data_IF_409361769609
#
_entry.id   IF_409361769609
#
_cell.length_a   1.000
_cell.length_b   1.000
_cell.length_c   1.000
_cell.angle_alpha   90.00
_cell.angle_beta   90.00
_cell.angle_gamma   90.00
#
_symmetry.space_group_name_H-M   'P 1'
#
loop_
_entity.id
_entity.type
_entity.pdbx_description
1 polymer ?
#
# COMPACT_ATOMS: atom_id res chain seq x y z
N UNK A 1 -28.44 -23.62 -16.40
CA UNK A 1 -27.74 -23.47 -15.57
C UNK A 1 -28.21 -23.67 -14.19
N UNK A 2 -27.93 -23.96 -13.57
CA UNK A 2 -28.54 -24.11 -12.42
C UNK A 2 -28.21 -23.32 -11.69
N UNK A 3 -28.34 -22.46 -10.55
CA UNK A 3 -27.75 -21.61 -9.71
C UNK A 3 -27.83 -22.51 -8.17
N UNK A 4 -26.91 -22.78 -7.69
CA UNK A 4 -26.46 -23.89 -6.79
C UNK A 4 -25.09 -23.22 -5.83
N UNK A 5 -25.04 -23.18 -4.59
CA UNK A 5 -24.15 -22.63 -3.95
C UNK A 5 -23.21 -22.90 -4.60
N UNK A 6 -22.35 -24.34 -4.65
CA UNK A 6 -21.96 -25.06 -4.92
C UNK A 6 -20.87 -23.99 -6.62
N UNK A 7 -21.78 -23.96 -7.72
CA UNK A 7 -21.48 -23.56 -9.23
C UNK A 7 -21.17 -22.24 -8.85
N UNK A 8 -22.44 -21.48 -8.16
CA UNK A 8 -21.58 -20.01 -7.90
C UNK A 8 -20.65 -19.77 -7.05
N UNK A 9 -19.91 -20.44 -5.97
CA UNK A 9 -18.83 -19.96 -5.58
C UNK A 9 -17.98 -20.67 -6.01
N UNK A 10 -17.93 -21.73 -7.17
CA UNK A 10 -16.80 -22.10 -8.10
C UNK A 10 -16.74 -20.58 -9.37
N UNK A 11 -18.06 -20.59 -9.88
CA UNK A 11 -17.97 -19.76 -10.89
C UNK A 11 -17.28 -18.24 -10.80
N UNK A 12 -17.36 -17.35 -9.13
CA UNK A 12 -17.06 -16.30 -8.49
C UNK A 12 -15.81 -16.38 -8.73
N UNK A 13 -15.56 -18.06 -8.15
CA UNK A 13 -13.81 -17.84 -7.62
C UNK A 13 -12.57 -18.09 -8.69
N UNK A 14 -13.50 -18.93 -9.76
CA UNK A 14 -12.58 -18.62 -11.34
C UNK A 14 -12.78 -17.20 -11.85
N UNK A 15 -13.51 -16.67 -11.76
CA UNK A 15 -13.72 -15.36 -12.30
C UNK A 15 -12.90 -14.42 -11.76
N UNK A 16 -12.52 -14.12 -10.57
CA UNK A 16 -11.90 -13.26 -9.42
C UNK A 16 -10.45 -14.01 -8.99
N UNK A 17 -9.90 -15.31 -9.66
CA UNK A 17 -9.22 -15.65 -9.21
C UNK A 17 -7.68 -15.15 -9.19
N UNK A 18 -7.31 -14.18 -10.34
CA UNK A 18 -6.12 -13.57 -10.34
C UNK A 18 -6.31 -12.08 -9.25
N UNK A 19 -7.15 -11.75 -8.97
CA UNK A 19 -7.41 -10.60 -7.65
C UNK A 19 -7.13 -11.39 -6.74
N UNK A 20 -7.79 -12.38 -6.58
CA UNK A 20 -7.55 -12.83 -4.83
C UNK A 20 -6.44 -13.52 -4.38
N UNK A 21 -6.18 -13.76 -5.69
CA UNK A 21 -4.04 -13.92 -5.52
C UNK A 21 -3.66 -12.85 -5.36
N UNK A 22 -3.59 -12.18 -6.23
CA UNK A 22 -2.89 -10.29 -6.15
C UNK A 22 -3.18 -9.75 -5.03
N UNK A 23 -4.40 -9.64 -4.43
CA UNK A 23 -4.83 -8.67 -3.25
C UNK A 23 -3.83 -9.94 -2.37
N UNK A 24 -4.27 -11.00 -1.65
CA UNK A 24 -3.79 -11.78 -1.03
C UNK A 24 -1.81 -11.42 -0.69
N UNK A 25 -1.18 -11.87 -1.95
CA UNK A 25 0.05 -11.48 -2.10
C UNK A 25 0.35 -9.72 -1.57
N UNK A 26 -0.01 -9.11 -2.33
CA UNK A 26 -0.01 -8.05 -2.11
C UNK A 26 0.07 -7.38 -0.81
N UNK A 27 -1.18 -7.46 -0.24
CA UNK A 27 -1.19 -7.71 1.56
C UNK A 27 -0.53 -7.99 2.10
N UNK A 28 0.13 -9.24 2.22
CA UNK A 28 1.10 -9.79 2.85
C UNK A 28 2.46 -8.43 2.75
N UNK A 29 2.79 -8.09 1.62
CA UNK A 29 3.89 -6.97 1.36
C UNK A 29 3.42 -5.52 1.89
N UNK A 30 2.20 -5.36 2.16
CA UNK A 30 1.64 -4.11 2.61
C UNK A 30 1.83 -4.14 3.84
N UNK A 31 1.57 -5.21 4.34
CA UNK A 31 1.91 -5.33 6.02
C UNK A 31 3.46 -4.80 7.03
N UNK A 32 4.79 -5.17 5.75
CA UNK A 32 6.02 -4.87 6.07
C UNK A 32 6.33 -3.80 5.51
N UNK A 33 5.20 -2.43 4.94
CA UNK A 33 5.55 -0.92 4.29
C UNK A 33 6.77 -0.48 5.00
N UNK A 34 6.85 -0.79 6.15
CA UNK A 34 7.75 0.45 7.47
C UNK A 34 8.96 -0.41 6.97
N UNK A 35 9.71 -1.41 7.16
CA UNK A 35 10.77 -2.10 7.07
C UNK A 35 11.01 -2.59 5.52
N UNK A 36 10.22 -2.22 4.74
CA UNK A 36 10.38 -2.12 3.12
C UNK A 36 9.95 -1.86 2.12
N UNK A 37 9.30 -1.41 0.90
CA UNK A 37 8.35 -0.16 0.62
C UNK A 37 7.97 -1.35 -0.72
N UNK A 38 6.78 -1.84 -0.55
CA UNK A 38 6.38 -2.73 -1.75
C UNK A 38 6.47 -2.13 -3.42
N UNK A 39 5.94 -1.02 -3.14
CA UNK A 39 5.29 -0.05 -4.40
C UNK A 39 6.89 0.34 -5.07
N UNK A 40 7.94 0.84 -4.04
CA UNK A 40 8.92 1.33 -5.29
C UNK A 40 10.65 1.24 -4.36
N UNK A 41 11.13 0.75 -4.88
CA UNK A 41 12.53 0.76 -4.15
C UNK A 41 14.15 1.66 -4.63
N UNK A 42 14.44 1.96 -3.98
CA UNK A 42 15.55 2.84 -4.20
C UNK A 42 17.10 2.15 -5.01
N UNK A 43 17.11 2.97 -5.93
CA UNK A 43 18.31 2.47 -6.91
C UNK A 43 18.83 3.12 -6.90
N UNK A 44 19.18 4.30 -6.54
CA UNK A 44 19.70 5.33 -6.54
C UNK A 44 19.99 6.43 -4.80
N UNK A 45 21.04 6.16 -4.47
CA UNK A 45 21.31 6.97 -3.31
C UNK A 45 22.94 8.01 -3.23
N UNK A 46 22.42 9.27 -3.26
CA UNK A 46 23.71 10.42 -3.82
C UNK A 46 23.85 11.25 -2.09
N UNK A 47 24.88 11.44 -1.75
CA UNK A 47 24.50 12.34 -0.24
C UNK A 47 25.75 13.69 -0.83
N UNK A 48 24.59 14.43 -0.55
CA UNK A 48 24.67 15.93 -0.89
C UNK A 48 24.98 17.14 0.12
N UNK A 49 25.62 18.13 0.14
CA UNK A 49 26.26 18.78 1.17
C UNK A 49 25.79 20.40 0.50
N UNK A 50 24.93 21.04 1.29
CA UNK A 50 24.60 22.72 0.29
C UNK A 50 24.46 23.21 1.89
N UNK A 51 24.61 24.76 1.46
CA UNK A 51 25.02 25.61 2.25
C UNK A 51 23.44 26.37 2.64
N UNK A 52 23.13 26.32 3.93
CA UNK A 52 21.86 26.30 4.42
C UNK A 52 21.85 28.35 4.61
N UNK A 53 20.39 28.46 4.64
CA UNK A 53 20.16 29.68 4.90
C UNK A 53 20.23 29.94 6.26
N UNK A 54 20.35 31.36 7.08
CA UNK A 54 20.83 31.49 8.25
C UNK A 54 19.25 31.26 8.73
N UNK A 55 18.29 31.32 8.42
CA UNK A 55 17.06 31.29 8.70
C UNK A 55 15.91 30.20 8.24
N UNK A 56 15.48 29.92 9.01
CA UNK A 56 14.16 28.70 8.80
C UNK A 56 13.09 29.05 7.84
N UNK A 57 12.55 30.75 7.88
CA UNK A 57 11.44 31.16 7.07
C UNK A 57 12.32 31.36 5.80
N UNK A 58 13.51 31.66 5.33
CA UNK A 58 14.03 31.42 4.06
C UNK A 58 13.92 30.35 3.18
N UNK A 59 13.35 29.15 3.81
CA UNK A 59 13.49 27.97 3.28
C UNK A 59 12.28 27.72 2.76
N UNK A 60 11.53 28.47 1.37
CA UNK A 60 10.90 28.97 0.75
C UNK A 60 10.42 28.13 -0.70
N UNK A 61 9.48 28.39 -1.15
CA UNK A 61 9.30 27.79 -2.77
C UNK A 61 10.43 27.98 -3.75
N UNK A 62 10.79 29.34 -3.51
CA UNK A 62 11.95 29.75 -4.35
C UNK A 62 13.27 28.95 -4.13
N UNK A 63 13.27 29.13 -2.63
CA UNK A 63 14.41 28.35 -2.31
C UNK A 63 14.44 26.72 -2.69
N UNK A 64 13.68 25.81 -2.68
CA UNK A 64 13.44 24.81 -3.34
C UNK A 64 13.58 24.39 -4.65
N UNK A 65 13.02 25.77 -5.45
CA UNK A 65 13.33 25.41 -6.92
C UNK A 65 14.68 25.84 -7.22
N UNK A 66 15.76 27.03 -6.89
CA UNK A 66 17.07 26.80 -7.01
C UNK A 66 17.93 25.50 -6.60
N UNK A 67 17.05 24.95 -5.66
CA UNK A 67 17.72 23.87 -5.04
C UNK A 67 17.70 22.39 -6.06
N UNK A 68 16.32 22.69 -6.73
CA UNK A 68 15.94 21.95 -7.81
C UNK A 68 16.75 21.86 -8.66
N UNK A 69 17.06 22.85 -9.38
CA UNK A 69 17.88 23.49 -10.44
C UNK A 69 19.24 23.11 -10.14
N UNK A 70 20.19 23.56 -9.19
CA UNK A 70 21.47 23.55 -9.01
C UNK A 70 21.34 21.76 -8.71
N UNK A 71 20.84 20.79 -8.52
CA UNK A 71 20.92 19.36 -8.01
C UNK A 71 20.47 18.89 -9.61
N UNK A 72 20.19 19.60 -10.30
CA UNK A 72 19.57 19.14 -11.78
C UNK A 72 18.76 17.88 -11.75
N UNK A 73 17.30 17.88 -10.31
CA UNK A 73 16.25 16.94 -10.27
C UNK A 73 15.26 16.97 -11.54
N UNK A 74 15.28 16.60 -12.33
CA UNK A 74 14.39 16.11 -13.50
C UNK A 74 12.97 15.90 -13.10
N UNK A 75 12.50 16.05 -11.97
CA UNK A 75 10.93 15.64 -11.78
C UNK A 75 10.08 16.59 -10.78
N UNK A 76 8.67 16.07 -11.07
CA UNK A 76 7.64 17.54 -10.13
C UNK A 76 7.52 17.34 -8.89
N UNK A 77 8.16 18.38 -7.96
CA UNK A 77 7.69 18.64 -6.56
C UNK A 77 6.54 18.44 -6.59
N UNK A 78 6.33 17.10 -5.32
CA UNK A 78 5.16 17.18 -4.77
C UNK A 78 4.77 17.79 -3.37
N UNK A 79 5.39 17.81 -2.16
CA UNK A 79 6.05 18.75 -1.42
C UNK A 79 7.03 19.27 -0.64
N UNK A 80 7.18 20.13 0.16
CA UNK A 80 8.31 20.07 1.15
C UNK A 80 7.87 20.03 2.65
N UNK A 81 8.54 19.85 3.67
CA UNK A 81 8.40 20.15 4.89
C UNK A 81 9.60 20.59 5.63
N UNK A 82 9.62 21.01 6.70
CA UNK A 82 10.59 21.47 7.67
C UNK A 82 10.24 21.14 8.98
N UNK A 83 10.56 19.99 9.62
CA UNK A 83 10.73 19.18 11.18
C UNK A 83 11.63 19.63 11.85
N UNK A 84 11.77 20.14 13.00
CA UNK A 84 12.69 20.44 13.20
C UNK A 84 14.12 21.16 12.67
N UNK A 85 14.82 20.70 12.90
CA UNK A 85 16.28 20.52 11.93
C UNK A 85 15.94 19.65 11.14
N UNK A 86 15.21 19.22 10.15
CA UNK A 86 15.40 18.36 8.83
C UNK A 86 14.41 19.33 7.38
N UNK A 87 15.04 19.38 6.82
CA UNK A 87 14.44 19.37 5.40
C UNK A 87 13.92 18.57 4.89
N UNK A 88 12.56 17.85 4.40
CA UNK A 88 12.40 16.80 4.03
C UNK A 88 11.38 17.66 2.34
N UNK A 89 11.94 17.25 0.86
CA UNK A 89 11.00 17.39 -0.19
C UNK A 89 11.14 16.35 -0.76
N UNK A 90 9.41 16.34 -0.75
CA UNK A 90 9.26 15.22 -1.56
C UNK A 90 8.64 15.27 -3.38
N UNK A 91 9.55 14.57 -4.13
CA UNK A 91 9.07 14.92 -5.52
C UNK A 91 8.51 13.40 -5.97
N UNK A 92 7.96 13.02 -7.78
CA UNK A 92 7.34 12.34 -7.86
C UNK A 92 8.21 10.97 -7.62
N UNK A 93 9.72 10.91 -7.99
CA UNK A 93 9.97 9.66 -7.88
C UNK A 93 11.59 9.90 -7.21
N UNK A 94 12.27 11.28 -6.55
CA UNK A 94 12.96 11.21 -5.40
C UNK A 94 12.85 12.27 -4.50
N UNK A 95 13.29 11.52 -3.17
CA UNK A 95 12.90 12.13 -1.86
C UNK A 95 14.46 12.94 -1.31
N UNK A 96 14.45 14.01 -1.14
CA UNK A 96 15.56 14.83 -0.51
C UNK A 96 15.58 14.80 0.85
N UNK A 97 16.67 14.34 2.01
CA UNK A 97 16.73 14.38 3.45
C UNK A 97 17.54 15.48 3.58
N UNK A 98 17.45 16.47 4.04
CA UNK A 98 18.60 17.44 4.43
C UNK A 98 18.84 17.95 6.20
N UNK A 99 19.69 17.99 6.62
CA UNK A 99 20.09 18.12 8.39
C UNK A 99 20.16 19.26 7.99
N UNK A 100 19.73 20.76 8.34
CA UNK A 100 19.38 21.65 8.62
C UNK A 100 20.76 22.00 9.78
N UNK A 101 21.24 21.38 10.59
CA UNK A 101 21.90 21.88 11.54
C UNK A 101 23.54 21.41 10.80
N UNK A 102 23.52 20.02 9.61
CA UNK A 102 25.34 20.20 9.63
C UNK A 102 25.50 20.61 7.60
N UNK A 103 24.29 20.96 7.45
CA UNK A 103 23.96 21.20 5.75
C UNK A 103 24.12 19.68 4.62
N UNK A 104 24.78 19.23 5.37
CA UNK A 104 24.33 17.31 4.81
C UNK A 104 22.72 17.23 4.89
N UNK A 105 22.64 16.29 3.30
CA UNK A 105 21.66 15.84 3.16
C UNK A 105 21.52 14.39 1.84
N UNK A 106 20.97 14.15 1.25
CA UNK A 106 20.74 12.40 1.08
C UNK A 106 19.57 12.52 -0.23
N UNK A 107 19.95 12.25 -1.49
CA UNK A 107 18.95 12.39 -2.73
C UNK A 107 18.40 11.12 -2.70
N UNK A 108 17.37 10.41 -2.58
CA UNK A 108 17.32 9.29 -2.79
C UNK A 108 15.95 9.23 -4.19
N UNK A 109 16.65 8.28 -4.98
CA UNK A 109 16.06 7.74 -6.66
C UNK A 109 15.39 6.75 -6.41
N UNK A 110 13.77 6.75 -7.07
CA UNK A 110 13.09 5.14 -6.45
C UNK A 110 12.78 5.00 -7.69
N UNK A 111 12.18 3.64 -7.93
CA UNK A 111 11.74 3.17 -9.57
C UNK A 111 10.57 2.26 -8.76
N UNK A 112 9.11 2.40 -9.67
CA UNK A 112 8.33 0.94 -9.08
C UNK A 112 8.88 -0.23 -9.38
N UNK A 113 8.59 -1.04 -8.01
CA UNK A 113 8.85 -2.56 -7.95
C UNK A 113 8.07 -2.78 -9.11
N UNK A 114 8.48 -3.75 -10.09
CA UNK A 114 8.08 -4.65 -11.09
C UNK A 114 6.83 -5.55 -10.78
N UNK A 115 5.49 -5.72 -11.71
CA UNK A 115 4.55 -6.41 -10.85
C UNK A 115 4.17 -6.23 -9.56
N UNK A 116 4.39 -6.38 -8.44
CA UNK A 116 4.42 -5.95 -6.88
C UNK A 116 3.95 -4.58 -6.72
N UNK A 117 4.46 -3.38 -7.16
CA UNK A 117 3.85 -2.01 -7.34
C UNK A 117 3.02 -2.00 -7.93
N UNK A 118 2.31 -2.57 -9.41
CA UNK A 118 0.94 -2.36 -9.33
C UNK A 118 -0.16 -3.20 -8.72
N UNK A 119 0.27 -4.61 -8.04
CA UNK A 119 -0.53 -5.07 -7.46
C UNK A 119 -1.30 -4.45 -6.13
N UNK A 120 0.19 -3.92 -5.63
CA UNK A 120 -0.08 -2.85 -4.30
C UNK A 120 -0.98 -1.95 -4.80
N UNK A 121 -1.17 -1.38 -5.80
CA UNK A 121 -1.70 -0.29 -6.59
C UNK A 121 -3.16 -0.40 -6.58
N UNK A 122 -3.41 -1.81 -6.98
CA UNK A 122 -4.75 -2.45 -6.59
C UNK A 122 -5.36 -2.11 -5.45
N UNK A 123 -4.61 -1.65 -4.93
CA UNK A 123 -5.62 -2.17 -2.81
C UNK A 123 -5.70 -0.22 -2.66
N UNK A 124 -5.68 0.16 -4.02
CA UNK A 124 -5.75 2.10 -3.54
C UNK A 124 -6.57 2.77 -4.84
N UNK A 125 -7.71 3.68 -4.23
CA UNK A 125 -8.01 4.41 -5.53
C UNK A 125 -7.63 5.13 -6.40
N UNK A 126 -6.89 4.10 -7.17
CA UNK A 126 -6.16 4.33 -8.79
C UNK A 126 -7.35 5.39 -9.56
N UNK A 127 -8.52 5.32 -10.03
CA UNK A 127 -9.58 5.81 -10.59
C UNK A 127 -11.09 5.52 -10.21
N UNK A 128 -11.74 6.04 -10.86
CA UNK A 128 -13.37 6.30 -10.63
C UNK A 128 -13.77 5.01 -10.88
N UNK A 129 -12.95 4.28 -12.28
CA UNK A 129 -13.91 3.65 -12.20
C UNK A 129 -13.19 2.02 -11.59
N UNK A 130 -11.74 1.81 -11.28
CA UNK A 130 -11.32 1.40 -10.46
C UNK A 130 -12.16 1.48 -8.77
N UNK A 131 -12.74 2.00 -8.79
CA UNK A 131 -13.86 1.65 -7.14
C UNK A 131 -14.45 0.65 -7.44
N UNK A 132 -15.54 1.72 -8.81
CA UNK A 132 -16.72 -0.05 -8.50
C UNK A 132 -16.55 -1.29 -9.13
N UNK A 133 -15.17 -1.45 -9.46
CA UNK A 133 -14.71 -2.45 -9.95
C UNK A 133 -14.18 -3.49 -8.26
N UNK A 134 -13.56 -2.48 -7.77
CA UNK A 134 -13.01 -3.11 -6.68
C UNK A 134 -14.51 -3.72 -5.32
N UNK A 135 -15.25 -2.49 -5.56
CA UNK A 135 -16.77 -3.11 -4.48
C UNK A 135 -17.21 -4.23 -5.25
N UNK A 136 -17.70 -4.17 -6.22
CA UNK A 136 -17.87 -5.60 -7.15
C UNK A 136 -17.18 -6.77 -6.60
N UNK A 137 -15.63 -7.00 -7.03
CA UNK A 137 -15.14 -7.86 -5.79
C UNK A 137 -15.47 -7.85 -4.67
N UNK A 138 -15.26 -6.83 -4.30
CA UNK A 138 -15.10 -7.10 -2.41
C UNK A 138 -16.95 -7.73 -2.10
N UNK A 139 -17.88 -7.27 -2.92
CA UNK A 139 -19.34 -7.78 -2.82
C UNK A 139 -19.04 -9.40 -3.19
N UNK A 140 -18.51 -9.81 -4.69
CA UNK A 140 -18.44 -11.48 -4.87
C UNK A 140 -17.74 -11.96 -4.10
N UNK A 141 -16.84 -11.76 -3.26
CA UNK A 141 -15.83 -11.81 -2.34
C UNK A 141 -16.45 -12.46 -0.87
N UNK A 142 -17.39 -11.40 -0.35
CA UNK A 142 -18.69 -11.98 0.68
C UNK A 142 -19.31 -13.37 0.03
N UNK A 143 -20.06 -13.06 -1.25
CA UNK A 143 -20.54 -14.06 -2.01
C UNK A 143 -19.85 -15.22 -1.88
N UNK A 144 -18.37 -15.19 -2.37
CA UNK A 144 -17.37 -16.32 -2.67
C UNK A 144 -17.68 -17.33 -1.00
N UNK A 145 -17.21 -16.29 -0.20
CA UNK A 145 -17.09 -16.69 1.32
C UNK A 145 -18.31 -17.38 1.73
N UNK A 146 -19.75 -16.81 1.75
CA UNK A 146 -21.02 -17.17 2.11
C UNK A 146 -21.17 -18.25 1.01
N UNK A 147 -21.06 -18.76 0.20
CA UNK A 147 -21.67 -20.03 -0.86
C UNK A 147 -20.42 -20.74 -0.22
N UNK A 148 -19.21 -20.93 -0.36
CA UNK A 148 -18.73 -21.75 0.67
C UNK A 148 -19.11 -22.20 2.04
N UNK A 149 -19.31 -21.54 2.87
CA UNK A 149 -20.03 -22.38 3.97
C UNK A 149 -21.13 -23.00 3.93
N UNK A 150 -21.51 -23.25 2.89
CA UNK A 150 -23.02 -23.99 1.95
C UNK A 150 -22.54 -25.05 1.44
N UNK A 151 -21.20 -25.65 1.17
CA UNK A 151 -20.71 -26.34 0.28
C UNK A 151 -21.48 -27.70 0.39
N UNK A 152 -20.50 -27.57 1.83
CA UNK A 152 -20.15 -28.84 2.65
C UNK A 152 -21.58 -29.33 3.19
N UNK A 153 -21.98 -30.77 3.74
CA UNK A 153 -23.12 -31.38 4.39
C UNK A 153 -22.39 -32.21 4.99
N UNK A 154 -23.21 -32.82 6.16
CA UNK A 154 -23.05 -34.08 7.57
C UNK A 154 -21.79 -33.55 8.69
N UNK A 155 -21.13 -33.83 9.09
CA UNK A 155 -20.42 -33.62 10.16
C UNK A 155 -19.17 -32.44 9.65
N UNK A 156 -18.69 -32.47 8.67
CA UNK A 156 -17.94 -31.43 8.14
C UNK A 156 -18.56 -30.34 8.16
N UNK A 157 -19.90 -30.15 7.98
CA UNK A 157 -20.70 -29.11 7.74
C UNK A 157 -20.35 -27.96 8.19
N UNK A 158 -21.00 -26.49 7.46
CA UNK A 158 -20.94 -25.20 8.82
C UNK A 158 -21.32 -25.21 10.11
N UNK A 159 -22.49 -26.02 9.70
CA UNK A 159 -23.30 -26.25 11.41
C UNK A 159 -22.98 -27.36 12.31
N UNK A 160 -22.05 -28.02 11.86
CA UNK A 160 -21.22 -29.59 11.92
C UNK A 160 -19.80 -28.81 12.83
N UNK A 161 -18.87 -28.25 11.98
CA UNK A 161 -17.72 -27.92 12.54
C UNK A 161 -17.50 -26.45 12.24
N UNK A 162 -17.62 -25.92 11.27
CA UNK A 162 -17.45 -24.85 10.42
C UNK A 162 -17.57 -24.03 11.35
N UNK A 163 -18.76 -23.72 12.26
CA UNK A 163 -19.30 -22.45 13.01
C UNK A 163 -18.06 -22.31 13.83
N UNK A 164 -17.44 -23.06 14.73
CA UNK A 164 -16.26 -23.29 15.74
C UNK A 164 -15.16 -22.60 14.98
N UNK A 165 -14.97 -22.83 13.99
CA UNK A 165 -13.64 -22.47 13.29
C UNK A 165 -13.74 -21.52 12.86
N UNK A 166 -14.76 -20.73 11.96
CA UNK A 166 -15.39 -19.41 11.60
C UNK A 166 -15.42 -18.38 13.11
N UNK A 167 -16.09 -18.94 14.64
CA UNK A 167 -15.47 -17.93 15.52
C UNK A 167 -14.23 -17.85 16.01
N UNK A 168 -13.43 -18.70 16.34
CA UNK A 168 -11.65 -18.91 16.68
C UNK A 168 -11.66 -17.81 15.67
N UNK A 169 -11.51 -18.27 13.95
CA UNK A 169 -10.98 -16.89 13.67
C UNK A 169 -11.44 -15.23 13.68
N UNK A 170 -12.86 -15.07 13.91
CA UNK A 170 -12.69 -13.89 14.26
C UNK A 170 -12.36 -13.28 15.44
N UNK A 171 -12.03 -14.14 16.47
CA UNK A 171 -11.86 -13.82 17.72
C UNK A 171 -10.16 -13.21 17.68
N UNK A 172 -9.29 -13.96 16.97
CA UNK A 172 -7.95 -13.27 16.55
C UNK A 172 -7.72 -11.45 16.14
N UNK A 173 -8.59 -11.58 15.31
CA UNK A 173 -8.49 -9.86 14.85
C UNK A 173 -8.97 -9.03 15.49
N UNK A 174 -9.98 -9.36 16.82
CA UNK A 174 -10.87 -9.02 17.45
C UNK A 174 -9.64 -8.50 18.88
N UNK A 175 -9.27 -9.62 18.87
CA UNK A 175 -7.75 -9.41 20.60
C UNK A 175 -6.44 -8.50 19.83
N UNK A 176 -6.18 -8.66 18.63
CA UNK A 176 -5.25 -7.71 18.29
C UNK A 176 -5.79 -6.32 18.22
N UNK A 177 -7.05 -5.95 17.82
CA UNK A 177 -8.01 -4.72 17.68
C UNK A 177 -8.07 -4.08 18.96
N UNK A 178 -8.45 -4.97 20.24
CA UNK A 178 -8.72 -4.42 21.43
C UNK A 178 -7.56 -4.76 22.31
N UNK A 179 -7.13 -5.51 22.28
CA UNK A 179 -5.87 -5.51 23.74
C UNK A 179 -4.19 -5.51 22.95
N UNK A 180 -4.05 -5.15 22.14
CA UNK A 180 -2.74 -5.18 21.11
C UNK A 180 -2.50 -3.63 20.55
N UNK A 181 -3.57 -2.95 19.95
CA UNK A 181 -3.56 -1.71 19.28
C UNK A 181 -3.31 -0.47 20.60
#
# INVERSE_FOLDING_TARGET
MKLTSRNTHRDLAYFFLGLIIAFSISGIFLNHRQSWHPRRYTYNSQEISINIPATSDSINENFIKRFTEEQKIDDNLRRFNVEKNNLRISYASNDVQIDLTTGKGKIESYRTTPILGQMTQLHQDTSKWWIYYSDIFGIAMVVIASTGMFIQKGENSFWGRGWKLALIGVIFPLIFLFLLS
#
